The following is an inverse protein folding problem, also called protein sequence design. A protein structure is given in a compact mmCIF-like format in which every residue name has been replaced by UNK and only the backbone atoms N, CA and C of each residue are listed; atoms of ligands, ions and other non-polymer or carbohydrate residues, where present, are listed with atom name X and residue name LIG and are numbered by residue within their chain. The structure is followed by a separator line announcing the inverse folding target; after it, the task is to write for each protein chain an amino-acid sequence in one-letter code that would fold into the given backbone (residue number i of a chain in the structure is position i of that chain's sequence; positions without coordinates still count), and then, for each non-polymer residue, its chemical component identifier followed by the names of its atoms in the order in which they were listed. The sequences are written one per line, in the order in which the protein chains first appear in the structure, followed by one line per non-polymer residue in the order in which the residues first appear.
data_IF_256917585500
#
_entry.id   IF_256917585500
#
_cell.length_a   1.000
_cell.length_b   1.000
_cell.length_c   1.000
_cell.angle_alpha   90.00
_cell.angle_beta   90.00
_cell.angle_gamma   90.00
#
_symmetry.space_group_name_H-M   'P 1'
#
loop_
_entity.id
_entity.type
_entity.pdbx_description
1 polymer ?
#
# COMPACT_ATOMS: atom_id res chain seq x y z
N UNK A 1 15.85 -19.05 8.53
CA UNK A 1 16.34 -18.12 9.25
C UNK A 1 16.47 -16.89 8.16
N UNK A 2 17.00 -16.61 6.87
CA UNK A 2 17.03 -15.55 6.06
C UNK A 2 15.88 -14.97 5.48
N UNK A 3 15.06 -15.93 5.41
CA UNK A 3 13.52 -15.53 4.76
C UNK A 3 13.15 -14.58 5.47
N UNK A 4 12.83 -14.87 6.71
CA UNK A 4 12.43 -14.21 8.12
C UNK A 4 13.16 -12.59 8.55
N UNK A 5 14.27 -12.78 8.15
CA UNK A 5 14.86 -11.39 8.47
C UNK A 5 14.60 -10.71 7.06
N UNK A 6 14.78 -10.99 5.93
CA UNK A 6 13.93 -10.00 4.57
C UNK A 6 12.36 -10.10 4.63
N UNK A 7 11.77 -10.62 5.59
CA UNK A 7 10.36 -10.09 5.96
C UNK A 7 10.09 -9.03 6.64
N UNK A 8 11.01 -9.20 7.81
CA UNK A 8 11.24 -8.26 9.05
C UNK A 8 11.59 -6.85 8.60
N UNK A 9 12.65 -6.94 7.60
CA UNK A 9 13.30 -5.69 6.82
C UNK A 9 12.08 -4.48 5.99
N UNK A 10 11.31 -6.07 5.12
CA UNK A 10 10.28 -5.21 4.14
C UNK A 10 9.02 -4.33 5.31
N UNK A 11 9.04 -5.21 6.52
CA UNK A 11 8.02 -4.73 7.00
C UNK A 11 8.62 -3.15 7.83
N UNK A 12 9.31 -3.24 8.30
CA UNK A 12 10.30 -1.72 8.55
C UNK A 12 10.31 -0.75 7.86
N UNK A 13 10.48 -1.32 6.19
CA UNK A 13 9.97 -0.19 4.92
C UNK A 13 8.82 0.08 4.40
N UNK A 14 7.75 -0.99 5.44
CA UNK A 14 6.57 -0.50 5.19
C UNK A 14 6.18 0.61 6.25
N UNK A 15 6.55 0.41 7.27
CA UNK A 15 6.12 0.99 8.44
C UNK A 15 7.07 2.50 7.87
N UNK A 16 7.61 2.62 7.65
CA UNK A 16 8.45 4.03 7.46
C UNK A 16 7.92 4.58 6.15
N UNK A 17 7.70 3.80 5.37
CA UNK A 17 6.77 4.43 4.19
C UNK A 17 5.47 5.11 4.41
N UNK A 18 4.72 4.00 5.29
CA UNK A 18 3.41 5.03 5.89
C UNK A 18 3.73 6.07 6.82
N UNK A 19 4.75 5.83 7.62
CA UNK A 19 4.50 6.84 7.95
C UNK A 19 4.72 8.65 6.93
N UNK A 20 5.87 8.46 6.08
CA UNK A 20 6.38 8.95 5.29
C UNK A 20 4.61 9.56 4.27
N UNK A 21 4.20 8.77 4.17
CA UNK A 21 2.79 9.33 3.22
C UNK A 21 1.97 10.17 4.16
N UNK A 22 1.91 9.50 5.87
CA UNK A 22 0.94 10.51 6.43
C UNK A 22 1.56 12.21 6.60
N UNK A 23 3.37 12.28 6.94
CA UNK A 23 3.54 13.43 6.81
C UNK A 23 3.48 14.24 5.54
N UNK A 24 3.39 13.72 4.72
CA UNK A 24 2.70 14.10 3.16
C UNK A 24 1.54 14.70 3.24
N UNK A 25 0.51 13.81 3.69
CA UNK A 25 -1.17 13.95 4.02
C UNK A 25 -0.46 15.64 5.04
N UNK A 26 -0.30 15.25 5.77
CA UNK A 26 -0.31 16.39 6.33
C UNK A 26 0.04 17.94 6.18
N UNK A 27 1.45 17.62 5.11
CA UNK A 27 1.86 18.67 4.59
C UNK A 27 1.15 19.70 3.21
N UNK A 28 0.72 18.42 2.18
CA UNK A 28 0.40 18.58 0.93
C UNK A 28 -0.98 18.30 0.84
N UNK A 29 -1.25 17.36 1.59
CA UNK A 29 -3.05 17.02 1.72
C UNK A 29 -2.56 15.74 1.22
N UNK A 30 -4.36 15.12 1.75
CA UNK A 30 -4.10 13.35 1.16
C UNK A 30 -4.09 13.43 -0.63
N UNK A 31 -4.59 14.60 -1.33
CA UNK A 31 -4.92 14.60 -3.09
C UNK A 31 -3.91 15.09 -3.41
N UNK A 32 -2.81 15.16 -2.25
CA UNK A 32 -1.15 16.26 -3.04
C UNK A 32 -0.80 15.55 -3.49
N UNK A 33 0.07 15.38 -5.18
CA UNK A 33 0.74 14.21 -5.68
C UNK A 33 1.72 13.72 -5.11
N UNK A 34 1.99 14.40 -3.83
CA UNK A 34 3.56 13.79 -3.09
C UNK A 34 2.66 12.70 -1.96
N UNK A 35 1.63 12.85 -1.74
CA UNK A 35 1.04 12.08 -0.70
C UNK A 35 0.33 10.87 -1.67
N UNK A 36 0.23 11.18 -2.79
CA UNK A 36 -0.54 9.76 -3.64
C UNK A 36 0.91 9.09 -4.52
N UNK A 37 1.86 9.99 -4.81
CA UNK A 37 3.29 9.11 -4.63
C UNK A 37 3.73 8.10 -3.93
N UNK A 38 3.63 9.01 -2.61
CA UNK A 38 3.80 8.06 -1.25
C UNK A 38 2.89 6.78 -0.96
N UNK A 39 1.35 6.71 -1.55
CA UNK A 39 0.95 5.40 -1.16
C UNK A 39 0.50 4.96 -2.20
N UNK A 40 1.57 5.14 -3.50
CA UNK A 40 1.43 4.31 -4.38
C UNK A 40 3.02 3.45 -4.34
N UNK A 41 3.88 4.13 -3.53
CA UNK A 41 5.19 3.54 -3.29
C UNK A 41 4.87 2.33 -2.44
N UNK A 42 4.05 2.70 -0.97
CA UNK A 42 3.40 1.95 0.19
C UNK A 42 3.13 1.14 -0.58
N UNK A 43 1.78 1.00 -1.41
CA UNK A 43 1.38 0.04 -1.57
C UNK A 43 1.74 -1.30 -2.73
N UNK A 44 3.38 -1.06 -3.42
CA UNK A 44 3.71 -1.49 -4.13
C UNK A 44 4.75 -2.76 -2.71
N UNK A 45 5.12 -2.05 -1.91
CA UNK A 45 5.99 -2.75 -0.34
C UNK A 45 4.90 -4.12 -0.03
N UNK A 46 3.81 -3.08 0.21
CA UNK A 46 2.51 -4.18 0.87
C UNK A 46 3.08 -5.27 0.15
N UNK A 47 2.40 -5.11 -1.22
CA UNK A 47 1.97 -5.94 -2.22
C UNK A 47 3.54 -7.11 -2.80
N UNK A 48 4.64 -6.70 -2.54
CA UNK A 48 5.90 -7.65 -2.30
C UNK A 48 5.62 -8.64 -1.14
N UNK A 49 5.17 -7.54 -0.04
CA UNK A 49 5.83 -8.65 1.15
C UNK A 49 4.14 -9.65 1.23
N UNK A 50 3.33 -9.30 0.63
CA UNK A 50 1.71 -10.29 0.91
C UNK A 50 2.57 -11.27 -0.33
N UNK A 51 2.76 -11.03 -1.58
CA UNK A 51 3.76 -12.05 -1.94
C UNK A 51 4.42 -13.30 -1.53
N UNK A 52 5.02 -12.40 -0.83
CA UNK A 52 6.35 -13.18 0.16
C UNK A 52 5.61 -13.84 1.30
N UNK A 53 4.51 -13.61 1.69
CA UNK A 53 3.61 -14.45 2.52
C UNK A 53 3.02 -15.59 1.93
N UNK A 54 2.64 -14.86 0.87
CA UNK A 54 1.63 -15.83 0.43
C UNK A 54 2.35 -16.99 -0.69
N UNK A 55 3.30 -16.90 -0.82
CA UNK A 55 4.61 -17.85 -1.39
C UNK A 55 4.86 -19.35 -0.55
N UNK A 56 4.57 -19.06 0.93
CA UNK A 56 4.59 -19.80 1.79
C UNK A 56 3.13 -20.65 2.36
N UNK A 57 2.19 -19.84 1.89
CA UNK A 57 0.77 -20.87 1.79
C UNK A 57 0.37 -21.07 0.55
N UNK A 58 0.44 -21.58 -0.68
CA UNK A 58 -0.29 -22.41 -1.70
C UNK A 58 -1.33 -23.64 -0.99
N UNK A 59 -2.57 -23.11 -1.32
CA UNK A 59 -3.85 -23.54 -1.76
C UNK A 59 -4.96 -23.00 -0.98
N UNK A 60 -5.80 -22.60 -1.98
CA UNK A 60 -7.07 -22.22 -2.26
C UNK A 60 -7.63 -20.73 -2.10
N UNK A 61 -7.51 -20.47 -3.56
CA UNK A 61 -8.72 -19.30 -3.94
C UNK A 61 -8.77 -18.16 -3.01
N UNK A 62 -8.39 -16.90 -3.46
CA UNK A 62 -8.28 -15.86 -3.98
C UNK A 62 -7.59 -14.56 -4.74
N UNK A 63 -7.99 -14.16 -5.90
CA UNK A 63 -7.54 -13.48 -6.48
C UNK A 63 -7.45 -12.14 -5.27
N UNK A 64 -5.96 -11.75 -5.47
CA UNK A 64 -6.50 -10.47 -4.24
C UNK A 64 -7.24 -9.53 -4.35
N UNK A 65 -8.37 -8.78 -3.82
CA UNK A 65 -9.32 -8.17 -3.78
C UNK A 65 -7.79 -6.77 -4.20
N UNK A 66 -8.21 -6.18 -5.52
CA UNK A 66 -7.90 -5.25 -6.27
C UNK A 66 -8.12 -4.15 -5.11
N UNK A 67 -7.85 -3.98 -3.98
CA UNK A 67 -8.07 -2.43 -3.10
C UNK A 67 -7.61 -1.42 -4.03
N UNK A 68 -7.01 -1.22 -5.05
CA UNK A 68 -7.10 -0.38 -6.34
C UNK A 68 -8.69 -0.40 -7.33
N UNK A 69 -9.49 -1.35 -7.45
CA UNK A 69 -10.77 -0.68 -8.37
C UNK A 69 -11.85 -0.47 -7.33
N UNK A 70 -11.55 0.00 -5.94
CA UNK A 70 -12.73 0.33 -4.93
C UNK A 70 -12.71 2.17 -4.82
N UNK A 71 -11.23 2.42 -4.57
CA UNK A 71 -11.01 3.99 -4.43
C UNK A 71 -11.19 5.45 -5.74
N UNK A 72 -11.19 4.73 -7.02
CA UNK A 72 -11.33 5.34 -8.42
C UNK A 72 -12.98 5.87 -8.55
N UNK A 73 -14.31 5.21 -7.44
CA UNK A 73 -15.73 5.71 -7.76
C UNK A 73 -15.74 7.04 -6.62
N UNK A 74 -15.49 7.28 -5.11
CA UNK A 74 -15.36 7.98 -4.53
C UNK A 74 -15.33 9.02 -4.59
N UNK A 75 -14.24 9.39 -5.35
CA UNK A 75 -13.54 10.85 -5.17
C UNK A 75 -14.31 11.55 -6.68
N UNK A 76 -15.01 10.93 -6.70
CA UNK A 76 -15.86 11.69 -8.32
C UNK A 76 -16.96 12.33 -7.97
N UNK A 77 -17.78 11.52 -7.31
CA UNK A 77 -19.31 11.94 -6.66
C UNK A 77 -19.24 13.26 -5.59
N UNK A 78 -18.71 14.25 -5.42
CA UNK A 78 -18.53 15.06 -4.39
C UNK A 78 -18.02 16.59 -5.17
N UNK A 79 -17.51 16.21 -6.78
CA UNK A 79 -17.11 17.49 -7.20
C UNK A 79 -17.90 17.74 -8.85
N UNK A 80 -18.96 17.69 -8.61
CA UNK A 80 -20.23 17.85 -8.91
C UNK A 80 -21.50 18.16 -8.31
N UNK A 81 -21.82 19.52 -8.09
CA UNK A 81 -22.75 20.58 -7.46
C UNK A 81 -22.02 21.56 -7.29
#
# INVERSE_FOLDING_TARGET
MQRYLEKEALLASINEKRQMMVEAAEVYGYTGDETIKQSQELDQLIYQYQKMTMNDHYSSDKPLPHVLDGISCLILEKYTA
#
